data_IF_831291250729
#
_entry.id   IF_831291250729
#
_cell.length_a   1.000
_cell.length_b   1.000
_cell.length_c   1.000
_cell.angle_alpha   90.00
_cell.angle_beta   90.00
_cell.angle_gamma   90.00
#
_symmetry.space_group_name_H-M   'P 1'
#
loop_
_entity.id
_entity.type
_entity.pdbx_description
1 polymer ?
#
# COMPACT_ATOMS: atom_id res chain seq x y z
N UNK A 1 3.30 11.68 -9.77
CA UNK A 1 4.07 11.55 -8.04
C UNK A 1 3.75 9.70 -8.02
N UNK A 2 4.12 9.68 -6.95
CA UNK A 2 4.30 8.06 -6.46
C UNK A 2 3.67 8.26 -5.03
N UNK A 3 3.05 6.61 -5.33
CA UNK A 3 1.89 6.00 -3.63
C UNK A 3 3.03 5.52 -3.08
N UNK A 4 2.80 5.77 -1.62
CA UNK A 4 4.10 4.64 -0.41
C UNK A 4 3.34 4.11 0.58
N UNK A 5 3.59 3.07 0.62
CA UNK A 5 2.72 2.39 1.96
C UNK A 5 3.40 2.49 2.83
N UNK A 6 2.69 3.13 4.72
CA UNK A 6 3.24 2.53 5.54
C UNK A 6 2.45 1.85 6.72
N UNK A 7 2.71 0.95 6.73
CA UNK A 7 1.89 -0.43 7.59
C UNK A 7 2.30 -0.24 8.90
N UNK A 8 1.62 -0.02 9.54
CA UNK A 8 2.03 -0.05 11.19
C UNK A 8 1.60 -1.52 11.84
N UNK A 9 2.42 -1.47 13.17
CA UNK A 9 1.92 -2.83 14.09
C UNK A 9 2.23 -4.38 13.45
N UNK A 10 3.39 -4.52 12.56
CA UNK A 10 3.52 -6.07 12.17
C UNK A 10 4.17 -7.02 13.53
N UNK A 11 3.32 -7.91 13.45
CA UNK A 11 4.09 -9.14 14.81
C UNK A 11 4.47 -10.44 13.80
N UNK A 12 5.38 -10.77 13.96
CA UNK A 12 5.80 -12.05 13.11
C UNK A 12 5.23 -12.92 13.11
N UNK A 13 4.43 -13.51 14.13
CA UNK A 13 3.46 -14.66 14.50
C UNK A 13 1.94 -14.48 14.07
N UNK A 14 1.48 -13.11 13.74
CA UNK A 14 0.35 -13.13 14.02
C UNK A 14 -0.24 -12.67 13.01
N UNK A 15 0.64 -11.41 12.14
CA UNK A 15 0.27 -10.73 11.28
C UNK A 15 0.91 -10.41 9.89
N UNK A 16 2.35 -11.97 9.85
CA UNK A 16 3.26 -12.05 8.85
C UNK A 16 2.23 -12.29 7.41
N UNK A 17 1.03 -13.01 7.34
CA UNK A 17 0.01 -12.81 6.09
C UNK A 17 -0.45 -11.61 5.73
N UNK A 18 -1.37 -11.10 6.87
CA UNK A 18 -1.90 -9.96 6.45
C UNK A 18 -0.70 -9.00 5.67
N UNK A 19 0.32 -8.57 6.27
CA UNK A 19 1.75 -7.83 6.30
C UNK A 19 1.53 -8.35 4.48
N UNK A 20 2.02 -9.11 4.24
CA UNK A 20 2.40 -9.75 2.99
C UNK A 20 1.00 -9.28 1.94
N UNK A 21 -0.28 -9.57 2.63
CA UNK A 21 -1.21 -9.39 1.37
C UNK A 21 -1.11 -7.99 1.15
N UNK A 22 -0.95 -7.18 2.38
CA UNK A 22 -0.60 -5.82 2.18
C UNK A 22 0.53 -5.18 1.44
N UNK A 23 1.11 -5.60 1.19
CA UNK A 23 2.77 -5.86 0.54
C UNK A 23 1.85 -5.94 -1.17
N UNK A 24 1.69 -7.49 -1.35
CA UNK A 24 1.29 -8.00 -2.50
C UNK A 24 0.29 -6.82 -3.07
N UNK A 25 -1.13 -6.43 -2.31
CA UNK A 25 -2.11 -5.50 -3.30
C UNK A 25 -1.21 -4.63 -3.49
N UNK A 26 -0.29 -3.34 -2.15
CA UNK A 26 0.30 -2.00 -2.85
C UNK A 26 1.32 -2.47 -4.26
N UNK A 27 2.10 -3.34 -4.10
CA UNK A 27 2.76 -3.39 -5.46
C UNK A 27 1.85 -4.02 -6.72
N UNK A 28 0.86 -4.63 -6.60
CA UNK A 28 -0.17 -4.82 -7.83
C UNK A 28 -1.36 -3.92 -8.04
N UNK A 29 -1.64 -2.69 -7.54
CA UNK A 29 -2.44 -1.59 -7.29
C UNK A 29 -1.75 -0.16 -7.52
N UNK A 30 -0.02 -0.50 -7.63
CA UNK A 30 0.67 0.88 -8.42
C UNK A 30 1.08 1.89 -7.29
N UNK A 31 1.22 1.37 -6.07
CA UNK A 31 2.30 1.27 -5.00
C UNK A 31 3.77 1.65 -5.27
N UNK A 32 4.47 2.70 -5.21
CA UNK A 32 5.44 2.31 -5.58
C UNK A 32 6.82 1.81 -4.46
N UNK A 33 6.12 1.33 -3.63
CA UNK A 33 7.35 0.85 -2.33
C UNK A 33 6.34 1.06 -1.02
N UNK A 34 6.30 0.01 0.03
CA UNK A 34 6.11 -0.07 1.20
C UNK A 34 7.58 -0.35 2.20
N UNK A 35 6.98 0.79 3.46
CA UNK A 35 7.56 0.90 4.51
C UNK A 35 6.52 0.00 5.59
N UNK A 36 7.05 -0.89 6.68
CA UNK A 36 6.25 -1.10 8.08
C UNK A 36 7.05 -1.17 9.04
N UNK A 37 6.73 -0.89 10.20
CA UNK A 37 7.09 -1.19 11.65
C UNK A 37 6.18 -1.94 12.27
N UNK A 38 7.38 -2.45 13.54
CA UNK A 38 6.94 -3.10 14.35
C UNK A 38 7.74 -4.33 14.74
N UNK A 39 8.03 -5.43 14.95
CA UNK A 39 8.99 -6.72 14.50
C UNK A 39 9.38 -6.61 13.00
N UNK A 40 10.85 -6.35 12.96
CA UNK A 40 11.44 -6.65 11.58
C UNK A 40 11.27 -7.72 11.44
N UNK A 41 10.92 -8.45 10.04
CA UNK A 41 10.98 -9.62 9.28
C UNK A 41 11.17 -9.57 8.04
N UNK A 42 12.24 -10.41 7.87
CA UNK A 42 13.47 -10.60 7.09
C UNK A 42 12.55 -11.46 5.84
N UNK A 43 11.56 -12.37 6.35
CA UNK A 43 10.43 -13.45 5.56
C UNK A 43 9.80 -12.39 4.51
N UNK A 44 9.57 -11.40 5.00
CA UNK A 44 8.62 -10.47 3.90
C UNK A 44 9.53 -9.36 3.00
N UNK A 45 10.34 -9.47 2.89
CA UNK A 45 11.40 -8.97 1.87
C UNK A 45 11.57 -10.17 0.71
N UNK A 46 11.83 -11.44 1.31
CA UNK A 46 12.37 -12.84 0.75
C UNK A 46 11.18 -12.15 -0.44
N UNK A 47 9.53 -12.52 0.60
CA UNK A 47 8.32 -13.11 -0.25
C UNK A 47 8.24 -12.08 -1.59
N UNK A 48 8.58 -10.95 -1.07
CA UNK A 48 8.47 -9.93 -2.54
C UNK A 48 9.44 -10.27 -3.63
N UNK A 49 11.07 -10.51 -2.70
CA UNK A 49 11.71 -10.39 -4.08
C UNK A 49 11.63 -11.45 -4.61
N UNK A 50 11.13 -12.78 -4.08
CA UNK A 50 10.44 -13.64 -5.38
C UNK A 50 9.56 -13.30 -5.92
N UNK A 51 8.69 -12.62 -5.67
CA UNK A 51 7.72 -12.18 -6.67
C UNK A 51 8.14 -11.16 -7.57
N UNK A 52 8.84 -10.47 -7.39
CA UNK A 52 9.53 -9.24 -8.43
C UNK A 52 10.42 -10.52 -9.52
N UNK A 53 10.92 -11.23 -9.15
CA UNK A 53 11.86 -12.34 -9.92
C UNK A 53 11.22 -13.00 -10.92
N UNK A 54 10.06 -13.30 -10.44
CA UNK A 54 9.07 -14.28 -11.45
C UNK A 54 7.65 -13.13 -12.00
N UNK A 55 7.56 -12.10 -11.50
CA UNK A 55 6.31 -11.67 -12.04
C UNK A 55 6.65 -9.80 -12.60
N UNK A 56 8.21 -9.52 -12.70
CA UNK A 56 8.91 -8.49 -12.93
C UNK A 56 8.71 -7.21 -11.83
N UNK A 57 9.11 -5.69 -12.24
CA UNK A 57 9.16 -5.10 -11.31
C UNK A 57 9.93 -5.06 -10.11
N UNK A 58 9.99 -3.73 -9.75
CA UNK A 58 11.17 -3.44 -8.62
C UNK A 58 10.37 -2.87 -7.15
N UNK A 59 9.26 -3.23 -6.74
CA UNK A 59 8.45 -2.87 -5.80
C UNK A 59 9.42 -3.42 -4.21
N UNK A 60 9.44 -2.25 -3.48
CA UNK A 60 10.13 -2.55 -2.36
C UNK A 60 10.09 -2.54 -1.22
N UNK A 61 9.73 -3.84 0.00
CA UNK A 61 10.08 -3.42 1.03
C UNK A 61 10.65 -3.07 2.08
N UNK A 62 10.80 -2.09 3.39
CA UNK A 62 11.89 -1.26 3.86
C UNK A 62 10.90 -2.09 5.28
N UNK A 63 12.19 -2.02 6.01
CA UNK A 63 11.94 -2.35 7.68
C UNK A 63 12.00 -0.72 8.72
N UNK A 64 11.05 0.27 9.48
CA UNK A 64 11.43 1.34 10.14
C UNK A 64 11.37 0.83 11.54
N UNK A 65 12.63 1.36 12.08
CA UNK A 65 12.12 1.69 13.76
C UNK A 65 11.82 2.51 14.28
N UNK A 66 11.35 3.73 13.18
CA UNK A 66 10.10 4.28 13.75
C UNK A 66 9.45 5.08 12.75
N UNK A 67 8.56 5.01 12.50
CA UNK A 67 7.04 5.36 12.02
C UNK A 67 7.26 7.32 11.81
N UNK A 68 7.51 7.80 13.51
CA UNK A 68 7.67 8.83 13.53
C UNK A 68 8.59 9.40 12.43
N UNK A 69 9.62 9.14 12.99
CA UNK A 69 10.74 10.07 11.95
C UNK A 69 10.35 9.74 10.40
N UNK A 70 9.64 8.67 10.34
CA UNK A 70 9.87 8.53 8.68
C UNK A 70 8.83 9.36 8.04
N UNK A 71 7.63 9.89 9.06
CA UNK A 71 6.72 10.63 8.84
C UNK A 71 6.91 12.28 8.77
N UNK A 72 7.81 12.55 9.83
CA UNK A 72 8.73 13.88 9.95
C UNK A 72 9.20 14.16 8.76
N UNK A 73 9.94 13.67 8.23
CA UNK A 73 10.94 13.60 6.61
C UNK A 73 10.04 13.47 5.67
N UNK A 74 8.49 12.52 5.27
CA UNK A 74 7.88 12.83 4.33
C UNK A 74 6.68 14.30 4.24
N UNK A 75 6.81 14.51 5.28
CA UNK A 75 6.23 16.30 5.74
C UNK A 75 7.43 16.98 5.23
N UNK A 76 8.26 17.47 5.39
CA UNK A 76 9.72 18.08 5.38
C UNK A 76 10.04 17.65 3.60
N UNK A 77 9.55 16.66 3.15
CA UNK A 77 9.51 16.67 1.55
C UNK A 77 8.23 16.55 1.13
N UNK A 78 7.58 17.45 1.53
CA UNK A 78 6.01 17.91 1.31
C UNK A 78 5.13 16.93 0.62
N UNK A 79 5.41 15.47 0.61
CA UNK A 79 4.21 14.65 0.57
C UNK A 79 2.97 14.64 1.56
N UNK A 80 2.00 14.03 0.78
CA UNK A 80 0.80 14.28 1.34
C UNK A 80 0.68 12.88 2.24
N UNK A 81 0.25 12.95 3.38
CA UNK A 81 0.08 11.94 4.89
C UNK A 81 -1.25 11.97 4.95
N UNK A 82 -2.12 10.54 4.10
CA UNK A 82 -3.57 9.73 4.27
C UNK A 82 -3.25 8.70 5.70
N UNK A 83 -4.06 8.92 6.30
CA UNK A 83 -4.11 7.74 7.86
C UNK A 83 -5.62 6.76 7.45
N UNK A 84 -5.37 5.50 6.90
CA UNK A 84 -6.67 4.90 6.74
C UNK A 84 -7.14 4.24 8.50
N UNK A 85 -8.30 5.08 8.30
CA UNK A 85 -9.11 5.11 9.69
C UNK A 85 -10.56 4.59 9.79
N UNK A 86 -11.25 4.07 10.54
CA UNK A 86 -12.64 3.57 10.25
C UNK A 86 -13.63 4.93 10.52
N UNK A 87 -12.68 6.41 11.47
CA UNK A 87 -13.26 6.90 12.22
C UNK A 87 -12.92 8.55 11.10
N UNK A 88 -12.43 8.50 9.92
CA UNK A 88 -12.25 9.42 9.31
C UNK A 88 -13.34 9.78 8.40
N UNK A 89 -12.70 10.96 7.59
CA UNK A 89 -14.25 11.01 6.30
C UNK A 89 -14.18 10.00 5.46
N UNK A 90 -15.68 9.58 4.80
CA UNK A 90 -16.03 8.62 3.76
C UNK A 90 -14.99 9.06 2.78
N UNK A 91 -14.48 8.05 1.60
CA UNK A 91 -13.75 8.39 0.80
C UNK A 91 -14.60 8.84 -0.76
N UNK A 92 -15.86 8.90 -0.38
CA UNK A 92 -16.56 9.07 -1.61
C UNK A 92 -16.74 10.75 -2.10
N UNK A 93 -16.69 11.23 -0.46
CA UNK A 93 -16.69 12.69 -0.28
C UNK A 93 -15.53 13.45 -1.02
N UNK A 94 -14.33 12.73 -0.82
CA UNK A 94 -12.68 13.06 -0.85
C UNK A 94 -11.99 12.38 -2.53
N UNK A 95 -12.95 11.69 -3.38
CA UNK A 95 -11.94 11.16 -4.69
C UNK A 95 -11.35 12.02 -5.32
N UNK A 96 -12.05 13.06 -5.88
CA UNK A 96 -11.68 13.91 -6.33
C UNK A 96 -10.13 15.23 -5.80
N UNK A 97 -10.56 15.68 -4.70
CA UNK A 97 -9.31 16.15 -3.98
C UNK A 97 -8.39 15.74 -3.66
N UNK A 98 -8.38 13.84 -3.82
CA UNK A 98 -7.56 13.67 -3.25
C UNK A 98 -6.69 12.67 -4.88
N UNK A 99 -7.42 13.18 -5.52
CA UNK A 99 -6.69 12.57 -7.20
C UNK A 99 -5.98 13.94 -7.64
N UNK A 100 -6.42 15.08 -7.50
CA UNK A 100 -5.78 16.17 -7.08
C UNK A 100 -4.65 16.28 -6.56
N UNK A 101 -4.70 16.09 -5.29
CA UNK A 101 -3.45 16.15 -4.33
C UNK A 101 -2.49 15.35 -4.89
N UNK A 102 -2.84 13.95 -5.54
CA UNK A 102 -1.84 12.75 -6.45
C UNK A 102 -1.29 13.56 -7.23
N UNK A 103 -1.93 14.17 -8.12
CA UNK A 103 -0.99 15.28 -9.54
C UNK A 103 -0.07 16.27 -9.07
N UNK A 104 0.05 16.43 -7.92
CA UNK A 104 1.00 17.62 -7.47
C UNK A 104 1.91 17.13 -6.48
N UNK A 105 2.16 16.22 -5.54
CA UNK A 105 2.28 15.74 -4.20
C UNK A 105 2.61 14.16 -4.16
N UNK A 106 3.65 13.38 -3.97
CA UNK A 106 3.94 12.02 -3.36
C UNK A 106 3.08 12.14 -2.52
N UNK A 107 1.88 10.98 -2.39
CA UNK A 107 0.94 9.89 -1.02
C UNK A 107 1.99 9.17 -0.58
N UNK A 108 1.88 9.53 1.04
CA UNK A 108 1.94 8.25 1.86
C UNK A 108 0.39 8.09 2.15
N UNK A 109 0.24 6.51 2.43
CA UNK A 109 -0.87 6.18 2.55
C UNK A 109 -0.45 5.22 4.32
N UNK A 110 -1.21 5.94 5.21
CA UNK A 110 -0.98 4.73 6.69
C UNK A 110 -1.99 3.80 7.22
N UNK A 111 -1.59 2.61 6.93
CA UNK A 111 -2.59 1.34 7.15
C UNK A 111 -1.79 0.71 8.71
N UNK A 112 -2.69 0.52 9.19
CA UNK A 112 -2.48 -0.42 10.60
C UNK A 112 -3.21 -1.47 11.09
N UNK A 113 -2.50 -2.61 12.21
CA UNK A 113 -3.03 -3.78 12.44
C UNK A 113 -3.36 -3.72 13.69
N UNK A 114 -2.79 -3.11 14.67
CA UNK A 114 -3.62 -2.46 15.78
C UNK A 114 -3.93 -1.36 15.99
N UNK A 115 -4.27 -1.05 17.15
CA UNK A 115 -5.03 0.47 17.32
C UNK A 115 -3.88 1.36 17.43
N UNK A 116 -4.90 2.55 16.16
CA UNK A 116 -3.63 3.19 15.74
C UNK A 116 -3.33 4.50 17.07
N UNK A 117 -1.85 4.81 17.28
CA UNK A 117 -1.43 5.61 17.99
C UNK A 117 -2.60 7.16 17.80
N UNK A 118 -2.63 7.27 19.15
CA UNK A 118 -3.35 8.41 18.89
C UNK A 118 -2.60 9.97 18.11
N UNK A 119 -1.66 10.07 18.16
CA UNK A 119 -0.82 11.32 17.57
C UNK A 119 -0.82 11.12 16.18
N UNK A 120 -1.10 9.88 15.40
CA UNK A 120 -1.41 9.79 14.08
C UNK A 120 -2.22 10.73 13.49
N UNK A 121 -3.72 10.44 13.71
CA UNK A 121 -4.87 11.25 13.57
C UNK A 121 -4.18 12.51 13.60
N UNK A 122 -3.38 13.35 14.05
CA UNK A 122 -3.32 14.33 14.35
C UNK A 122 -1.66 15.22 13.10
N UNK A 123 -1.30 14.32 12.89
CA UNK A 123 0.15 14.24 12.34
C UNK A 123 -0.45 13.67 10.56
N UNK A 124 -1.37 13.27 10.38
CA UNK A 124 -1.89 12.90 8.98
C UNK A 124 -2.59 14.21 8.52
N UNK A 125 -1.92 14.12 6.90
CA UNK A 125 -2.87 15.57 6.33
C UNK A 125 -4.47 15.63 6.25
N UNK A 126 -5.03 14.14 6.28
CA UNK A 126 -5.87 13.72 6.37
C UNK A 126 -6.33 12.12 7.02
N UNK A 127 -7.65 12.14 7.61
CA UNK A 127 -7.88 11.05 8.13
C UNK A 127 -9.06 9.97 7.00
N UNK A 128 -9.37 9.60 6.58
CA UNK A 128 -10.25 8.60 5.63
C UNK A 128 -10.89 7.08 6.39
N UNK A 129 -12.16 7.02 6.18
CA UNK A 129 -12.81 6.18 6.41
C UNK A 129 -12.62 4.95 4.99
N UNK A 130 -12.52 4.10 4.29
CA UNK A 130 -13.10 3.48 3.06
C UNK A 130 -14.89 2.91 3.74
N UNK A 131 -15.03 2.36 4.67
CA UNK A 131 -16.14 2.61 5.52
C UNK A 131 -16.12 2.95 6.78
N UNK A 132 -17.03 3.82 7.32
CA UNK A 132 -17.12 3.41 9.24
C UNK A 132 -17.39 2.40 10.11
N UNK A 133 -16.99 1.02 9.04
CA UNK A 133 -17.44 -0.02 9.81
C UNK A 133 -16.01 -0.72 10.10
N UNK A 134 -15.40 -1.49 11.14
CA UNK A 134 -14.60 -2.11 11.32
C UNK A 134 -14.58 -3.18 10.21
N UNK A 135 -13.25 -3.57 9.49
CA UNK A 135 -13.34 -4.35 8.39
C UNK A 135 -11.21 -4.41 8.56
N UNK A 136 -11.03 -4.90 7.32
CA UNK A 136 -9.41 -5.24 7.20
C UNK A 136 -8.56 -4.17 6.34
N UNK A 137 -7.62 -3.93 7.00
CA UNK A 137 -6.42 -2.88 6.32
C UNK A 137 -5.73 -2.88 5.14
N UNK A 138 -6.18 -4.70 4.57
CA UNK A 138 -6.29 -4.93 3.19
C UNK A 138 -7.04 -4.59 1.90
N UNK A 139 -8.29 -4.79 2.24
CA UNK A 139 -9.45 -4.05 1.62
C UNK A 139 -9.60 -2.46 1.89
N UNK A 140 -9.53 -1.59 2.97
CA UNK A 140 -8.72 -0.41 2.86
C UNK A 140 -7.87 0.17 1.62
N UNK A 141 -7.00 -0.70 1.63
CA UNK A 141 -5.83 -0.15 0.74
C UNK A 141 -6.37 -0.48 -0.34
N UNK A 142 -6.84 -1.39 -0.81
CA UNK A 142 -7.46 -1.64 -1.96
C UNK A 142 -8.39 -0.74 -2.80
N UNK A 143 -9.37 -0.47 -2.07
CA UNK A 143 -10.27 0.35 -2.27
C UNK A 143 -10.00 1.69 -1.96
N UNK A 144 -8.84 2.31 -1.74
CA UNK A 144 -8.16 3.58 -1.85
C UNK A 144 -7.37 3.25 -3.40
N UNK A 145 -6.58 2.70 -3.34
CA UNK A 145 -5.68 2.85 -4.44
C UNK A 145 -6.59 2.94 -5.83
N UNK A 146 -7.70 1.99 -5.68
CA UNK A 146 -8.78 1.69 -6.80
C UNK A 146 -9.56 3.33 -7.12
N UNK A 147 -9.64 3.42 -5.83
CA UNK A 147 -10.21 5.05 -5.88
C UNK A 147 -9.08 6.29 -6.58
N UNK A 148 -7.88 6.14 -5.88
CA UNK A 148 -7.30 7.12 -6.57
C UNK A 148 -6.74 6.58 -8.14
N UNK A 149 -6.39 5.65 -8.75
CA UNK A 149 -6.23 5.50 -10.06
C UNK A 149 -7.34 5.23 -11.14
N UNK A 150 -8.74 4.84 -10.41
CA UNK A 150 -9.65 5.06 -11.23
C UNK A 150 -9.65 3.49 -12.09
N UNK A 151 -9.64 2.62 -11.77
CA UNK A 151 -8.95 1.33 -11.71
C UNK A 151 -7.92 0.89 -12.81
N UNK A 152 -7.45 2.16 -13.45
CA UNK A 152 -6.19 2.28 -14.81
C UNK A 152 -5.13 1.26 -14.01
N UNK A 153 -4.78 0.70 -12.45
CA UNK A 153 -4.18 0.16 -11.97
C UNK A 153 -3.79 -1.05 -12.47
N UNK A 154 -4.68 -1.61 -12.70
CA UNK A 154 -5.74 -3.13 -12.60
C UNK A 154 -4.89 -3.39 -14.61
N UNK A 155 -4.25 -2.80 -15.20
CA UNK A 155 -3.50 -2.71 -16.33
C UNK A 155 -2.31 -2.20 -16.65
N UNK A 156 -1.78 -2.11 -15.14
CA UNK A 156 -0.02 -2.07 -14.86
C UNK A 156 0.68 -3.19 -15.16
N UNK A 157 1.81 -2.95 -16.03
CA UNK A 157 2.16 -3.51 -16.82
C UNK A 157 3.67 -3.59 -15.94
N UNK A 158 4.01 -4.81 -15.35
CA UNK A 158 5.59 -4.85 -14.68
C UNK A 158 6.50 -4.46 -15.84
N UNK A 159 7.69 -4.45 -15.38
CA UNK A 159 8.70 -4.80 -16.11
C UNK A 159 9.99 -5.55 -16.64
N UNK A 160 10.02 -6.16 -17.62
CA UNK A 160 10.68 -7.81 -17.26
C UNK A 160 10.13 -9.33 -16.60
N UNK A 161 8.73 -9.08 -16.55
CA UNK A 161 8.35 -10.02 -15.86
C UNK A 161 8.73 -11.74 -16.81
N UNK A 162 9.08 -12.87 -15.81
CA UNK A 162 9.61 -13.95 -16.26
C UNK A 162 8.29 -14.93 -16.23
N UNK A 163 7.50 -14.38 -15.88
CA UNK A 163 5.87 -14.83 -15.52
C UNK A 163 4.76 -14.04 -16.34
N UNK A 164 4.21 -14.52 -17.22
CA UNK A 164 2.98 -13.55 -17.43
C UNK A 164 1.09 -14.44 -17.66
N UNK A 165 0.37 -14.21 -17.31
CA UNK A 165 -0.63 -14.42 -17.01
C UNK A 165 -1.59 -14.15 -18.58
N UNK A 166 -2.14 -14.82 -18.95
CA UNK A 166 -3.25 -14.60 -20.36
C UNK A 166 -4.42 -14.48 -19.64
N UNK A 167 -5.09 -13.63 -19.83
CA UNK A 167 -6.86 -13.34 -19.53
C UNK A 167 -7.29 -14.77 -19.99
N UNK A 168 -8.08 -15.16 -19.16
CA UNK A 168 -9.01 -16.69 -19.83
C UNK A 168 -10.24 -16.15 -19.22
N UNK A 169 -11.43 -16.55 -20.32
CA UNK A 169 -12.85 -16.31 -19.78
C UNK A 169 -13.43 -17.67 -18.82
N UNK A 170 -12.19 -18.89 -19.39
CA UNK A 170 -12.64 -20.54 -18.28
C UNK A 170 -10.66 -20.58 -18.33
N UNK A 171 -10.44 -21.46 -17.51
CA UNK A 171 -9.27 -22.01 -17.44
C UNK A 171 -7.89 -21.43 -16.90
N UNK A 172 -6.79 -21.49 -17.04
CA UNK A 172 -5.40 -21.21 -16.75
C UNK A 172 -3.95 -20.71 -18.07
N UNK A 173 -3.96 -19.68 -18.03
CA UNK A 173 -2.99 -20.15 -19.17
C UNK A 173 -1.66 -19.05 -18.87
N UNK A 174 -0.68 -19.36 -18.69
CA UNK A 174 1.01 -18.84 -18.48
C UNK A 174 1.49 -18.61 -18.98
N UNK A 175 2.51 -17.70 -19.72
CA UNK A 175 3.82 -17.82 -20.66
C UNK A 175 5.03 -17.15 -20.13
N UNK A 176 5.67 -17.89 -20.57
CA UNK A 176 6.86 -18.26 -19.19
C UNK A 176 8.45 -17.55 -20.37
N UNK A 177 8.89 -16.80 -20.23
CA UNK A 177 10.19 -16.29 -20.64
C UNK A 177 11.57 -16.77 -20.19
N UNK A 178 12.02 -17.47 -20.65
CA UNK A 178 13.25 -17.83 -20.48
C UNK A 178 14.54 -16.94 -20.01
#
# INVERSE_FOLDING_TARGET
MKIKLLRLGHRIHRDHRTTTHCALVARAFGSSEMYYCGNEDDSLQETIEKVNESWGGDFQITFLNSWKSFIKKCKKENHFVILCTMYGQNIPDMEDELREILQHRDIVVIIGSEKIPPELITLSDINIAISNQPHSEVAALAILLDRLFEGKQLEFKFTDPKINIIPQKKGKKSVYKL
#
